data_IF_992628158491
#
_entry.id   IF_992628158491
#
_cell.length_a   1.000
_cell.length_b   1.000
_cell.length_c   1.000
_cell.angle_alpha   90.00
_cell.angle_beta   90.00
_cell.angle_gamma   90.00
#
_symmetry.space_group_name_H-M   'P 1'
#
loop_
_entity.id
_entity.type
_entity.pdbx_description
1 polymer ?
#
# COMPACT_ATOMS: atom_id res chain seq x y z
N UNK A 1 -16.16 -0.29 15.92
CA UNK A 1 -15.94 -1.08 14.51
C UNK A 1 -14.76 -0.25 13.41
N UNK A 2 -14.54 0.93 15.10
CA UNK A 2 -12.88 1.11 14.01
C UNK A 2 -12.07 0.54 14.22
N UNK A 3 -11.39 0.17 14.81
CA UNK A 3 -10.59 -1.06 15.02
C UNK A 3 -10.00 -1.96 13.86
N UNK A 4 -10.82 -2.13 13.22
CA UNK A 4 -10.70 -3.63 11.97
C UNK A 4 -9.93 -2.75 10.70
N UNK A 5 -9.66 -1.68 10.40
CA UNK A 5 -9.12 -1.10 9.42
C UNK A 5 -7.97 -0.53 9.53
N UNK A 6 -7.30 -1.04 10.36
CA UNK A 6 -5.78 -0.55 11.30
C UNK A 6 -5.50 -1.93 10.64
N UNK A 7 -6.31 -3.57 10.59
CA UNK A 7 -5.33 -4.18 10.64
C UNK A 7 -4.81 -4.33 9.31
N UNK A 8 -5.04 -4.57 8.27
CA UNK A 8 -4.14 -4.07 7.03
C UNK A 8 -2.67 -3.85 7.05
N UNK A 9 -2.85 -2.63 7.61
CA UNK A 9 -1.70 -1.54 7.96
C UNK A 9 -0.78 -2.36 9.18
N UNK A 10 -1.17 -3.10 10.05
CA UNK A 10 -0.68 -3.63 11.22
C UNK A 10 0.36 -4.83 10.64
N UNK A 11 -0.61 -6.22 9.15
CA UNK A 11 0.14 -6.83 8.76
C UNK A 11 0.91 -6.24 7.65
N UNK A 12 0.72 -5.38 7.03
CA UNK A 12 1.95 -4.54 5.75
C UNK A 12 3.11 -4.60 6.71
N UNK A 13 3.47 -4.05 8.36
CA UNK A 13 4.07 -3.10 9.07
C UNK A 13 5.14 -4.69 9.27
N UNK A 14 4.18 -5.74 9.77
CA UNK A 14 5.10 -6.84 10.37
C UNK A 14 5.47 -7.67 8.96
N UNK A 15 4.45 -8.02 7.98
CA UNK A 15 6.07 -8.37 6.79
C UNK A 15 7.17 -7.59 6.53
N UNK A 16 6.80 -5.87 6.37
CA UNK A 16 8.20 -5.04 6.03
C UNK A 16 9.41 -5.69 7.46
N UNK A 17 8.90 -5.70 8.49
CA UNK A 17 9.43 -6.03 9.63
C UNK A 17 10.43 -7.38 9.28
N UNK A 18 9.40 -8.43 8.69
CA UNK A 18 10.20 -9.92 8.37
C UNK A 18 11.10 -10.02 7.12
N UNK A 19 10.93 -8.89 6.30
CA UNK A 19 11.31 -8.99 4.93
C UNK A 19 12.81 -7.83 5.19
N UNK A 20 12.91 -7.07 6.09
CA UNK A 20 14.28 -6.13 6.51
C UNK A 20 15.08 -7.05 7.69
N UNK A 21 14.20 -7.86 8.18
CA UNK A 21 15.18 -8.94 9.20
C UNK A 21 15.83 -10.46 8.67
N UNK A 22 15.26 -10.57 7.19
CA UNK A 22 16.27 -11.25 6.35
C UNK A 22 17.51 -11.20 5.78
N UNK A 23 18.76 -12.00 6.19
CA UNK A 23 19.78 -11.85 5.91
C UNK A 23 19.87 -11.96 4.54
N UNK A 24 20.51 -10.57 3.92
CA UNK A 24 21.30 -10.52 2.42
C UNK A 24 20.11 -10.01 1.77
N UNK A 25 19.46 -8.98 2.62
CA UNK A 25 17.80 -8.12 1.90
C UNK A 25 18.63 -7.10 1.37
N UNK A 26 18.79 -6.34 -0.27
CA UNK A 26 19.12 -5.65 -0.96
C UNK A 26 18.56 -4.18 -0.71
N UNK A 27 17.12 -4.09 -0.13
CA UNK A 27 16.00 -3.48 0.16
C UNK A 27 16.61 -2.26 0.90
N UNK A 28 17.24 -2.79 1.75
CA UNK A 28 17.92 -1.24 2.76
C UNK A 28 19.17 -0.94 2.42
N UNK A 29 20.10 -1.78 1.41
CA UNK A 29 21.56 -1.34 1.18
C UNK A 29 21.98 -0.49 -0.02
N UNK A 30 20.36 -0.41 -0.99
CA UNK A 30 20.62 -0.04 -2.37
C UNK A 30 19.48 0.75 -2.52
N UNK A 31 18.22 0.34 -2.26
CA UNK A 31 16.76 0.83 -3.06
C UNK A 31 15.94 1.18 -1.75
N UNK A 32 16.44 1.75 -0.61
CA UNK A 32 15.67 1.74 0.25
C UNK A 32 14.44 3.41 0.27
N UNK A 33 15.31 3.92 -0.49
CA UNK A 33 14.52 5.51 -0.95
C UNK A 33 13.08 4.55 -1.21
N UNK A 34 12.99 3.93 -2.34
CA UNK A 34 11.95 3.81 -3.37
C UNK A 34 11.31 2.77 -2.49
N UNK A 35 11.66 1.64 -1.57
CA UNK A 35 11.07 1.02 -0.48
C UNK A 35 10.34 2.32 0.53
N UNK A 36 10.67 3.01 0.80
CA UNK A 36 10.21 4.35 1.76
C UNK A 36 9.19 4.75 0.96
N UNK A 37 9.25 4.93 0.08
CA UNK A 37 8.27 6.09 -0.83
C UNK A 37 7.45 4.66 -1.36
N UNK A 38 7.07 3.47 -1.54
CA UNK A 38 6.10 2.56 -1.52
C UNK A 38 5.51 2.42 -0.25
N UNK A 39 6.08 2.08 0.70
CA UNK A 39 5.27 2.27 2.16
C UNK A 39 4.43 3.54 2.39
N UNK A 40 5.12 4.69 2.15
CA UNK A 40 4.55 6.02 2.66
C UNK A 40 3.34 6.20 1.26
N UNK A 41 3.23 5.55 0.33
CA UNK A 41 1.92 5.58 -0.54
C UNK A 41 1.07 4.81 -0.14
N UNK A 42 1.10 3.42 0.13
CA UNK A 42 0.43 2.42 0.78
C UNK A 42 -0.04 2.74 1.94
N UNK A 43 0.58 3.45 3.20
CA UNK A 43 0.02 4.37 4.55
C UNK A 43 -0.73 5.48 4.21
N UNK A 44 -0.59 6.26 3.37
CA UNK A 44 -1.34 7.13 2.41
C UNK A 44 -3.15 6.53 1.68
N UNK A 45 -2.94 5.74 1.17
CA UNK A 45 -4.17 4.85 0.51
C UNK A 45 -4.66 4.60 2.04
N UNK A 46 -4.23 3.89 2.75
CA UNK A 46 -5.23 3.16 3.90
C UNK A 46 -5.28 4.39 4.87
N UNK A 47 -4.92 5.23 5.04
CA UNK A 47 -5.16 6.68 6.23
C UNK A 47 -6.62 7.08 5.08
N UNK A 48 -6.73 7.05 4.10
CA UNK A 48 -7.35 7.96 3.24
C UNK A 48 -8.60 6.92 3.42
N UNK A 49 -9.16 5.78 3.46
CA UNK A 49 -10.07 5.15 3.37
C UNK A 49 -10.26 4.90 4.85
N UNK A 50 -9.79 4.91 6.25
CA UNK A 50 -10.21 5.35 7.32
C UNK A 50 -10.59 6.35 7.76
N UNK A 51 -10.18 7.61 6.89
CA UNK A 51 -11.23 8.95 7.01
C UNK A 51 -11.55 9.29 6.10
N UNK A 52 -12.50 8.52 5.26
CA UNK A 52 -13.49 8.26 4.09
C UNK A 52 -14.26 7.37 5.57
N UNK A 53 -14.33 6.20 5.44
CA UNK A 53 -15.30 5.80 6.01
C UNK A 53 -15.79 6.04 7.59
N UNK A 54 -14.54 6.89 8.24
CA UNK A 54 -15.36 7.31 9.49
C UNK A 54 -16.37 8.61 9.12
N UNK A 55 -15.96 9.36 8.32
CA UNK A 55 -16.84 10.62 7.60
C UNK A 55 -17.99 9.93 7.00
N UNK A 56 -18.20 9.41 6.26
CA UNK A 56 -19.10 8.66 5.26
C UNK A 56 -20.27 7.38 5.80
N UNK A 57 -19.69 7.03 7.31
CA UNK A 57 -20.07 6.20 8.24
C UNK A 57 -20.78 4.59 7.31
N UNK A 58 -19.27 4.47 6.10
CA UNK A 58 -19.55 3.16 5.28
C UNK A 58 -18.68 2.48 5.56
N UNK A 59 -19.45 0.96 6.01
CA UNK A 59 -18.02 -0.12 6.36
C UNK A 59 -17.44 -0.26 5.12
N UNK A 60 -16.18 0.25 5.02
CA UNK A 60 -15.68 0.08 3.42
C UNK A 60 -14.79 -1.51 3.95
N UNK A 61 -14.39 -2.10 2.21
CA UNK A 61 -13.65 -3.51 2.81
C UNK A 61 -11.98 -2.81 3.28
N UNK A 62 -11.52 -4.30 3.62
CA UNK A 62 -10.91 -4.04 4.07
C UNK A 62 -9.84 -4.61 2.47
N UNK A 63 -8.93 -3.84 2.32
CA UNK A 63 -8.24 -4.26 0.94
C UNK A 63 -6.95 -5.18 1.02
N UNK A 64 -7.36 -5.95 0.58
CA UNK A 64 -6.47 -7.07 0.49
C UNK A 64 -5.01 -6.71 -0.33
N UNK A 65 -5.35 -6.02 -1.46
CA UNK A 65 -4.68 -6.20 -2.96
C UNK A 65 -3.59 -5.36 -2.31
N UNK A 66 -3.39 -4.35 -1.86
CA UNK A 66 -1.66 -3.81 -1.58
C UNK A 66 -1.03 -4.39 -0.63
N UNK A 67 -1.71 -5.78 0.72
CA UNK A 67 -1.02 -5.95 1.34
C UNK A 67 -0.56 -7.22 0.39
N UNK A 68 -0.76 -8.04 -0.80
CA UNK A 68 -0.83 -9.18 -1.35
C UNK A 68 0.78 -8.89 -1.48
N UNK A 69 1.39 -7.89 -2.52
CA UNK A 69 2.92 -7.59 -2.83
C UNK A 69 3.83 -7.49 -1.57
N UNK A 70 3.10 -7.06 -0.22
CA UNK A 70 4.20 -7.50 0.56
C UNK A 70 4.37 -8.57 1.56
N UNK A 71 3.15 -9.44 1.56
CA UNK A 71 3.69 -11.05 2.28
C UNK A 71 3.87 -11.60 1.21
N UNK A 72 3.81 -11.53 -0.48
CA UNK A 72 4.81 -12.07 -0.90
C UNK A 72 6.15 -11.68 -1.15
N UNK A 73 6.71 -10.47 -1.20
CA UNK A 73 7.79 -9.98 -0.79
C UNK A 73 8.51 -10.71 0.71
N UNK A 74 7.98 -10.97 1.81
CA UNK A 74 8.46 -10.97 3.02
C UNK A 74 8.26 -13.04 2.57
N UNK A 75 7.83 -13.47 2.43
CA UNK A 75 7.63 -14.73 2.43
C UNK A 75 9.06 -14.99 0.92
N UNK A 76 9.23 -14.03 -0.06
CA UNK A 76 9.99 -14.58 -0.62
C UNK A 76 11.55 -14.09 -0.08
N UNK A 77 11.49 -13.30 0.75
CA UNK A 77 12.59 -12.19 1.54
C UNK A 77 13.33 -13.52 2.49
N UNK A 78 12.45 -14.75 3.33
CA UNK A 78 12.60 -15.43 4.66
C UNK A 78 12.29 -16.97 3.65
N UNK A 79 11.90 -17.19 2.47
CA UNK A 79 11.83 -18.32 1.76
C UNK A 79 12.50 -19.60 2.22
N UNK A 80 14.25 -19.72 2.23
CA UNK A 80 14.84 -20.14 2.59
C UNK A 80 14.55 -20.58 4.03
N UNK A 81 14.66 -20.03 4.78
CA UNK A 81 14.02 -20.66 5.95
C UNK A 81 12.70 -21.13 6.24
N UNK A 82 11.23 -20.91 6.01
CA UNK A 82 10.25 -21.29 5.66
C UNK A 82 9.44 -22.42 5.02
N UNK A 83 10.49 -22.59 3.72
CA UNK A 83 9.87 -23.31 2.89
C UNK A 83 11.01 -24.23 1.69
N UNK A 84 11.99 -24.32 2.26
CA UNK A 84 13.84 -24.67 2.12
C UNK A 84 13.79 -23.92 0.69
N UNK A 85 15.34 -24.51 0.02
CA UNK A 85 16.00 -22.95 -1.11
C UNK A 85 15.30 -23.00 -2.04
N UNK A 86 14.58 -23.98 -2.38
CA UNK A 86 13.74 -23.53 -3.89
C UNK A 86 12.81 -22.57 -3.52
N UNK A 87 12.70 -21.49 -2.69
CA UNK A 87 12.17 -20.18 -2.38
C UNK A 87 12.47 -19.37 -2.44
N UNK A 88 13.82 -19.27 -3.08
CA UNK A 88 14.65 -17.64 -2.90
C UNK A 88 14.58 -16.54 -4.14
N UNK A 89 14.33 -15.68 -3.68
CA UNK A 89 14.76 -14.34 -4.88
C UNK A 89 15.59 -14.79 -5.75
N UNK A 90 16.82 -15.29 -5.41
CA UNK A 90 17.90 -15.89 -6.66
C UNK A 90 17.77 -17.03 -7.33
N UNK A 91 16.49 -17.95 -7.03
CA UNK A 91 16.32 -19.13 -7.88
C UNK A 91 15.22 -18.85 -9.00
N UNK A 92 14.67 -17.71 -8.38
CA UNK A 92 13.20 -17.25 -9.08
C UNK A 92 13.21 -16.36 -10.20
N UNK A 93 14.67 -15.43 -9.76
CA UNK A 93 14.42 -13.89 -10.44
C UNK A 93 16.05 -13.51 -10.67
N UNK A 94 17.54 -14.58 -10.25
CA UNK A 94 18.54 -14.57 -10.76
C UNK A 94 18.92 -13.15 -9.94
N UNK A 95 20.63 -13.00 -10.02
CA UNK A 95 20.76 -11.89 -9.46
C UNK A 95 20.33 -10.71 -9.14
N UNK A 96 20.06 -10.22 -9.88
CA UNK A 96 18.98 -8.65 -9.93
C UNK A 96 17.67 -8.85 -9.39
N UNK A 97 17.38 -10.26 -8.70
CA UNK A 97 15.50 -10.17 -8.35
C UNK A 97 15.51 -9.44 -7.97
N UNK A 98 15.79 -9.01 -6.69
CA UNK A 98 15.00 -8.45 -5.52
C UNK A 98 14.94 -6.68 -5.94
N UNK A 99 15.75 -6.36 -6.69
CA UNK A 99 15.71 -4.65 -7.47
C UNK A 99 14.49 -4.69 -8.43
N UNK A 100 14.21 -5.58 -8.98
CA UNK A 100 13.49 -5.84 -10.36
C UNK A 100 12.07 -5.70 -10.13
N UNK A 101 11.85 -6.67 -8.72
CA UNK A 101 10.87 -6.69 -7.48
C UNK A 101 10.16 -5.47 -6.81
N UNK A 102 10.83 -4.66 -6.60
CA UNK A 102 11.15 -3.65 -5.97
C UNK A 102 10.31 -2.51 -6.50
N UNK A 103 10.84 -2.39 -7.98
CA UNK A 103 10.48 -1.18 -8.64
C UNK A 103 8.75 -2.02 -9.54
N UNK A 104 8.95 -3.09 -9.74
CA UNK A 104 7.50 -3.65 -10.05
C UNK A 104 6.47 -3.91 -8.95
N UNK A 105 6.63 -3.29 -7.66
CA UNK A 105 6.33 -3.54 -6.29
C UNK A 105 5.55 -1.91 -6.35
N UNK A 106 6.87 -1.01 -6.67
CA UNK A 106 6.41 0.31 -6.33
C UNK A 106 5.30 0.63 -7.80
N UNK A 107 5.90 0.45 -8.86
CA UNK A 107 4.78 0.32 -9.77
C UNK A 107 3.56 0.38 -9.73
N UNK A 108 3.38 -0.69 -9.37
CA UNK A 108 1.79 -1.52 -8.78
C UNK A 108 1.03 -0.52 -7.83
N UNK A 109 1.78 -0.64 -7.19
CA UNK A 109 1.30 0.28 -5.47
C UNK A 109 0.95 1.77 -6.08
N UNK A 110 2.06 2.04 -6.78
CA UNK A 110 1.57 4.22 -7.47
C UNK A 110 0.30 4.02 -8.59
N UNK A 111 0.28 2.95 -9.23
CA UNK A 111 -0.57 2.44 -10.36
C UNK A 111 -2.04 2.95 -9.76
N UNK A 112 -2.46 1.75 -8.69
CA UNK A 112 -3.65 1.54 -7.51
C UNK A 112 -4.08 2.81 -6.69
N UNK A 113 -2.70 3.26 -6.15
CA UNK A 113 -2.90 4.41 -5.56
C UNK A 113 -4.10 5.81 -6.97
N UNK A 114 -2.82 6.01 -7.57
CA UNK A 114 -3.52 6.67 -8.28
C UNK A 114 -4.98 6.07 -8.84
N UNK A 115 -5.61 5.61 -9.13
CA UNK A 115 -6.90 4.91 -9.58
C UNK A 115 -7.53 4.97 -8.24
N UNK A 116 -7.47 4.60 -7.02
CA UNK A 116 -7.98 4.29 -5.84
C UNK A 116 -8.32 6.12 -5.07
N UNK A 117 -7.44 7.40 -5.46
CA UNK A 117 -7.76 8.30 -5.08
C UNK A 117 -8.47 9.19 -5.88
N UNK A 118 -8.87 9.16 -7.02
CA UNK A 118 -9.42 9.38 -7.82
C UNK A 118 -11.24 9.15 -7.34
N UNK A 119 -10.94 8.17 -7.24
CA UNK A 119 -12.37 7.32 -6.49
C UNK A 119 -12.52 7.62 -4.91
N UNK A 120 -11.76 7.67 -4.62
CA UNK A 120 -12.30 8.30 -2.87
C UNK A 120 -12.51 10.25 -2.80
N UNK A 121 -11.80 10.72 -3.78
CA UNK A 121 -12.14 11.82 -3.70
C UNK A 121 -13.49 12.09 -3.82
N UNK A 122 -14.05 11.54 -5.43
CA UNK A 122 -15.05 11.52 -6.07
C UNK A 122 -16.27 11.14 -4.83
N UNK A 123 -16.22 10.07 -4.15
CA UNK A 123 -16.99 9.31 -2.84
C UNK A 123 -16.83 10.52 -2.41
N UNK A 124 -16.02 11.21 -1.49
CA UNK A 124 -16.00 12.25 -0.80
C UNK A 124 -16.94 13.32 -0.83
N UNK A 125 -16.39 13.87 -2.54
CA UNK A 125 -17.06 14.74 -3.15
C UNK A 125 -18.56 14.44 -2.49
N UNK A 126 -19.17 13.63 -3.30
CA UNK A 126 -20.55 13.10 -3.44
C UNK A 126 -21.39 12.96 -1.94
N UNK A 127 -20.69 12.43 -1.10
CA UNK A 127 -20.62 12.69 0.14
C UNK A 127 -21.41 14.10 1.05
N UNK A 128 -20.65 14.65 0.43
CA UNK A 128 -20.66 16.26 0.94
C UNK A 128 -21.74 17.37 -0.12
N UNK A 129 -22.28 16.52 -1.15
CA UNK A 129 -22.68 17.44 -2.48
C UNK A 129 -22.14 18.64 -2.99
N UNK A 130 -20.75 18.38 -2.98
CA UNK A 130 -19.91 19.25 -3.83
C UNK A 130 -19.14 18.71 -4.68
N UNK A 131 -18.72 19.90 -5.51
CA UNK A 131 -18.09 19.21 -6.96
C UNK A 131 -16.29 19.59 -6.30
N UNK A 132 -15.34 18.69 -6.06
CA UNK A 132 -14.12 18.96 -5.84
C UNK A 132 -13.28 19.43 -6.85
N UNK A 133 -12.61 20.48 -6.88
CA UNK A 133 -12.05 21.69 -7.54
C UNK A 133 -13.17 22.18 -8.55
N UNK A 134 -14.03 22.95 -8.11
CA UNK A 134 -15.04 23.64 -8.97
C UNK A 134 -15.64 24.45 -7.76
N UNK A 135 -15.13 25.97 -7.68
CA UNK A 135 -15.70 26.87 -6.75
C UNK A 135 -17.19 27.05 -7.65
N UNK A 136 -18.10 26.97 -6.83
CA UNK A 136 -19.34 27.66 -6.96
C UNK A 136 -19.21 29.00 -6.95
N UNK A 137 -19.53 29.86 -7.56
CA UNK A 137 -19.73 31.45 -7.26
C UNK A 137 -20.74 31.19 -6.43
N UNK A 138 -20.69 31.61 -4.90
CA UNK A 138 -21.14 31.72 -3.70
C UNK A 138 -22.50 32.75 -4.01
N UNK A 139 -23.61 32.06 -4.56
CA UNK A 139 -24.74 32.62 -4.22
C UNK A 139 -25.12 33.76 -2.78
N UNK A 140 -24.89 34.89 -3.03
CA UNK A 140 -25.22 35.90 -1.47
C UNK A 140 -26.04 35.44 -1.38
N UNK A 141 -26.55 34.99 -0.40
CA UNK A 141 -27.84 34.86 0.31
C UNK A 141 -27.95 36.28 1.33
N UNK A 142 -28.70 37.08 0.63
CA UNK A 142 -29.54 38.28 1.32
C UNK A 142 -30.26 38.27 2.19
#
# INVERSE_FOLDING_TARGET
>A
MAMLHIVPFAIINIAIYIWISAPGSIALNTHGILFSCTWGISFGRIAALIVLGHVTHTNYPLYPMIVIPYVIGAVLARGPEIFGQHLHFSTILGEAAETRYIHIMFALVALDYMFWILTVINQFCKHLGIQCLRISPQVKRD
#
